data_IF_634070852714
#
_entry.id   IF_634070852714
#
_cell.length_a   1.000
_cell.length_b   1.000
_cell.length_c   1.000
_cell.angle_alpha   90.00
_cell.angle_beta   90.00
_cell.angle_gamma   90.00
#
_symmetry.space_group_name_H-M   'P 1'
#
loop_
_entity.id
_entity.type
_entity.pdbx_description
1 polymer ?
#
# COMPACT_ATOMS: atom_id res chain seq x y z
N UNK A 1 6.96 -4.21 19.65
CA UNK A 1 7.92 -4.35 18.19
C UNK A 1 7.24 -4.22 16.91
N UNK A 2 7.94 -4.33 15.91
CA UNK A 2 6.75 -3.98 14.48
C UNK A 2 6.81 -5.66 13.91
N UNK A 3 5.31 -5.99 13.30
CA UNK A 3 4.78 -7.35 13.29
C UNK A 3 5.60 -7.31 11.89
N UNK A 4 6.21 -8.46 11.01
CA UNK A 4 6.59 -8.60 9.94
C UNK A 4 5.40 -8.42 8.98
N UNK A 5 5.22 -7.72 7.45
CA UNK A 5 4.24 -7.88 6.74
C UNK A 5 4.69 -9.16 5.22
N UNK A 6 3.40 -9.80 5.42
CA UNK A 6 3.56 -11.31 4.62
C UNK A 6 2.64 -10.75 3.07
N UNK A 7 2.16 -10.22 2.83
CA UNK A 7 1.42 -9.39 1.76
C UNK A 7 0.67 -8.18 1.83
N UNK A 8 0.35 -7.41 1.00
CA UNK A 8 -0.69 -6.42 0.81
C UNK A 8 -1.75 -7.06 -1.00
N UNK A 9 -3.01 -6.26 -0.42
CA UNK A 9 -3.83 -6.47 -1.72
C UNK A 9 -4.29 -5.31 -1.94
N UNK A 10 -4.15 -4.73 -3.18
CA UNK A 10 -5.11 -3.50 -3.78
C UNK A 10 -6.55 -3.52 -3.50
N UNK A 11 -7.16 -2.61 -3.11
CA UNK A 11 -8.88 -2.50 -2.67
C UNK A 11 -9.48 -2.09 -4.09
N UNK A 12 -8.09 -1.53 -5.10
CA UNK A 12 -9.03 -0.96 -6.36
C UNK A 12 -8.02 -1.39 -7.66
N UNK A 13 -8.11 -1.34 -8.66
CA UNK A 13 -7.29 -1.87 -9.49
C UNK A 13 -6.24 -0.36 -9.80
N UNK A 14 -6.72 0.39 -10.33
CA UNK A 14 -6.15 1.62 -10.51
C UNK A 14 -5.46 2.25 -9.60
N UNK A 15 -4.17 2.93 -9.75
CA UNK A 15 -3.04 3.92 -9.02
C UNK A 15 -4.33 5.26 -9.29
N UNK A 16 -3.71 6.51 -8.16
CA UNK A 16 -4.22 7.77 -8.72
C UNK A 16 -2.78 8.72 -8.68
N UNK A 17 -2.45 8.59 -9.53
CA UNK A 17 -1.50 9.33 -9.95
C UNK A 17 -1.18 10.97 -9.99
N UNK A 18 -0.20 11.65 -8.95
CA UNK A 18 -0.55 12.87 -8.83
C UNK A 18 1.14 13.40 -9.26
N UNK A 19 0.41 14.30 -10.32
CA UNK A 19 1.80 14.65 -11.24
C UNK A 19 2.50 16.07 -10.71
N UNK A 20 1.89 16.35 -9.68
CA UNK A 20 3.02 17.49 -9.06
C UNK A 20 4.31 17.29 -8.18
N UNK A 21 3.84 15.77 -7.56
CA UNK A 21 4.59 14.90 -7.02
C UNK A 21 5.26 13.80 -7.44
N UNK A 22 5.01 13.93 -8.88
CA UNK A 22 5.60 12.47 -9.57
C UNK A 22 5.04 11.13 -9.07
N UNK A 23 4.07 11.21 -7.73
CA UNK A 23 3.55 9.48 -6.97
C UNK A 23 2.72 8.97 -7.63
N UNK A 24 3.08 8.12 -7.44
CA UNK A 24 1.11 7.10 -7.76
C UNK A 24 0.95 6.47 -6.37
N UNK A 25 -0.18 6.26 -6.09
CA UNK A 25 -1.21 5.95 -5.01
C UNK A 25 -2.30 4.89 -5.06
N UNK A 26 -2.13 3.73 -4.09
CA UNK A 26 -3.20 2.48 -4.48
C UNK A 26 -3.19 2.23 -2.77
N UNK A 27 -4.66 2.30 -2.42
CA UNK A 27 -5.59 1.75 -1.21
C UNK A 27 -4.92 0.40 -1.40
N UNK A 28 -4.36 0.01 -0.32
CA UNK A 28 -3.92 -1.82 0.00
C UNK A 28 -4.86 -2.03 1.42
N UNK A 29 -5.18 -3.51 1.77
CA UNK A 29 -4.72 -4.10 2.85
C UNK A 29 -3.39 -4.42 2.83
N UNK A 30 -2.90 -4.50 4.04
CA UNK A 30 -1.69 -4.79 4.51
C UNK A 30 -1.98 -6.30 5.32
N UNK A 31 -1.86 -7.30 4.58
CA UNK A 31 -1.44 -8.75 6.15
C UNK A 31 -0.22 -8.99 6.84
N UNK A 32 -0.50 -8.91 7.90
CA UNK A 32 0.75 -9.08 8.68
C UNK A 32 0.88 -11.00 9.12
N UNK A 33 2.42 -11.52 9.09
CA UNK A 33 2.79 -12.65 9.83
C UNK A 33 1.70 -13.19 10.85
N UNK A 34 1.03 -12.57 11.74
CA UNK A 34 0.69 -12.89 12.99
C UNK A 34 -1.06 -13.08 13.28
N UNK A 35 -1.27 -13.40 11.43
CA UNK A 35 -2.95 -12.91 10.81
C UNK A 35 -3.57 -11.46 10.92
N UNK A 36 -3.17 -10.60 11.44
CA UNK A 36 -3.55 -9.29 11.73
C UNK A 36 -3.74 -8.44 10.10
N UNK A 37 -4.48 -7.45 9.84
CA UNK A 37 -4.51 -6.75 8.63
C UNK A 37 -5.07 -5.37 9.35
N UNK A 38 -4.56 -4.36 8.18
CA UNK A 38 -4.78 -3.14 8.38
C UNK A 38 -4.71 -2.20 6.94
N UNK A 39 -5.61 -1.26 6.77
CA UNK A 39 -5.86 -0.56 5.43
C UNK A 39 -5.10 0.62 5.16
N UNK A 40 -4.14 0.34 4.17
CA UNK A 40 -3.37 1.82 3.95
C UNK A 40 -3.25 1.96 2.62
N UNK A 41 -2.11 3.23 2.36
CA UNK A 41 -2.04 3.59 1.00
C UNK A 41 -0.29 3.32 0.53
N UNK A 42 -0.34 2.34 -0.51
CA UNK A 42 0.96 2.23 -1.01
C UNK A 42 1.25 3.27 -1.84
N UNK A 43 2.40 3.73 -1.69
CA UNK A 43 2.98 4.65 -2.74
C UNK A 43 4.16 4.57 -3.54
N UNK A 44 3.84 4.71 -4.39
CA UNK A 44 5.25 4.78 -5.89
C UNK A 44 5.81 5.95 -5.52
N UNK A 45 6.79 6.45 -5.42
CA UNK A 45 7.96 7.57 -5.10
C UNK A 45 8.48 7.44 -7.16
N UNK A 46 8.71 8.85 -7.04
CA UNK A 46 9.40 8.87 -8.16
C UNK A 46 11.18 7.74 -7.82
N UNK A 47 12.17 7.66 -9.40
CA UNK A 47 13.52 6.50 -8.88
C UNK A 47 14.48 8.04 -9.05
#
# INVERSE_FOLDING_TARGET
>A
MSVPVAHATPMKRNAIYDHRTQQAAVPVTVHSEDGGACETVLVRAPA
#
